data_IF_736927057071
#
_entry.id   IF_736927057071
#
_cell.length_a   1.000
_cell.length_b   1.000
_cell.length_c   1.000
_cell.angle_alpha   90.00
_cell.angle_beta   90.00
_cell.angle_gamma   90.00
#
_symmetry.space_group_name_H-M   'P 1'
#
loop_
_entity.id
_entity.type
_entity.pdbx_description
1 polymer ?
#
# COMPACT_ATOMS: atom_id res chain seq x y z
N UNK A 1 4.38 5.67 -13.92
CA UNK A 1 5.41 4.64 -13.86
C UNK A 1 4.82 4.03 -12.14
N UNK A 2 4.24 2.81 -12.42
CA UNK A 2 3.14 2.43 -11.17
C UNK A 2 5.04 1.55 -10.58
N UNK A 3 5.20 1.89 -8.83
CA UNK A 3 6.45 1.32 -8.91
C UNK A 3 5.75 0.65 -7.08
N UNK A 4 6.48 -0.89 -6.96
CA UNK A 4 5.99 -1.11 -5.35
C UNK A 4 7.56 -1.26 -4.47
N UNK A 5 7.25 -1.05 -3.23
CA UNK A 5 8.33 -1.24 -1.66
C UNK A 5 7.44 -1.69 -0.78
N UNK A 6 8.99 -2.69 -0.58
CA UNK A 6 8.43 -4.07 0.26
C UNK A 6 9.75 -3.71 1.90
N UNK A 7 8.94 -3.42 2.64
CA UNK A 7 9.42 -3.23 4.15
C UNK A 7 8.99 -4.36 5.06
N UNK A 8 10.13 -4.88 5.75
CA UNK A 8 10.24 -5.81 6.88
C UNK A 8 10.44 -5.07 8.07
N UNK A 9 9.14 -5.53 8.62
CA UNK A 9 9.06 -5.09 10.27
C UNK A 9 9.36 -6.31 10.74
N UNK A 10 9.81 -6.33 12.37
CA UNK A 10 9.76 -7.35 13.00
C UNK A 10 8.77 -6.25 14.60
N UNK A 11 7.86 -7.65 14.07
CA UNK A 11 7.22 -7.04 15.74
C UNK A 11 8.04 -6.98 17.25
N UNK A 12 7.52 -6.82 18.25
CA UNK A 12 7.89 -7.49 19.98
C UNK A 12 7.95 -8.69 19.82
N UNK A 13 6.84 -9.47 19.63
CA UNK A 13 6.53 -10.69 19.12
C UNK A 13 7.28 -11.75 18.36
N UNK A 14 8.30 -10.90 17.61
CA UNK A 14 9.23 -11.95 17.00
C UNK A 14 8.75 -12.08 15.62
N UNK A 15 7.39 -11.76 14.86
CA UNK A 15 6.94 -12.19 14.09
C UNK A 15 7.57 -11.37 13.03
N UNK A 16 7.76 -11.49 11.66
CA UNK A 16 7.92 -10.79 10.58
C UNK A 16 6.92 -10.76 9.80
N UNK A 17 6.42 -9.34 9.60
CA UNK A 17 5.49 -8.49 8.63
C UNK A 17 6.30 -7.59 7.46
N UNK A 18 5.40 -8.28 6.32
CA UNK A 18 5.99 -7.47 5.04
C UNK A 18 5.20 -6.62 4.75
N UNK A 19 5.64 -5.30 4.88
CA UNK A 19 4.59 -3.95 4.53
C UNK A 19 4.97 -3.73 2.80
N UNK A 20 3.69 -4.12 2.36
CA UNK A 20 3.75 -3.59 0.98
C UNK A 20 2.79 -2.04 0.07
N UNK A 21 3.86 -1.28 -0.33
CA UNK A 21 3.85 0.37 -0.68
C UNK A 21 3.97 0.26 -2.01
N UNK A 22 2.74 0.32 -2.74
CA UNK A 22 2.51 1.00 -4.08
C UNK A 22 2.17 1.91 -4.75
N UNK A 23 2.62 2.60 -5.55
CA UNK A 23 2.82 4.24 -5.64
C UNK A 23 2.53 4.37 -6.89
N UNK A 24 2.36 5.24 -7.70
CA UNK A 24 2.10 5.49 -8.91
C UNK A 24 2.54 7.28 -9.10
N UNK A 25 3.73 7.04 -9.59
CA UNK A 25 4.20 8.46 -9.86
C UNK A 25 4.09 9.04 -11.44
N UNK A 26 3.27 9.93 -11.79
CA UNK A 26 3.42 10.74 -13.05
C UNK A 26 4.00 12.40 -12.87
N UNK A 27 4.42 12.57 -14.26
CA UNK A 27 4.85 13.54 -14.11
C UNK A 27 5.44 14.70 -13.37
N UNK A 28 6.05 13.58 -12.51
CA UNK A 28 6.87 14.60 -11.09
C UNK A 28 5.86 14.22 -9.63
N UNK A 29 5.07 13.73 -9.82
CA UNK A 29 4.13 14.06 -8.77
C UNK A 29 3.52 12.45 -8.20
N UNK A 30 3.15 12.06 -6.79
CA UNK A 30 2.83 11.18 -6.56
C UNK A 30 1.07 11.43 -6.51
N UNK A 31 0.35 10.50 -7.77
CA UNK A 31 -1.18 10.47 -8.11
C UNK A 31 -1.69 9.57 -7.13
N UNK A 32 -1.10 8.34 -6.24
CA UNK A 32 -1.88 7.54 -5.67
C UNK A 32 -0.83 6.77 -5.08
N UNK A 33 -0.94 6.58 -4.02
CA UNK A 33 -0.53 5.56 -2.58
C UNK A 33 -1.53 4.24 -2.06
N UNK A 34 -1.45 3.69 -2.44
CA UNK A 34 -1.57 1.87 -1.32
C UNK A 34 -0.30 1.04 -0.56
N UNK A 35 -0.74 0.82 0.66
CA UNK A 35 -0.39 0.40 1.42
C UNK A 35 -1.15 -0.91 1.97
N UNK A 36 -0.55 -2.51 2.02
CA UNK A 36 -0.82 -3.48 2.48
C UNK A 36 -0.14 -4.20 3.59
N UNK A 37 -0.36 -5.11 4.25
CA UNK A 37 0.61 -5.58 5.09
C UNK A 37 0.29 -7.16 5.42
N UNK A 38 1.64 -7.53 4.91
CA UNK A 38 1.10 -9.46 5.07
C UNK A 38 2.17 -9.88 5.81
N UNK A 39 1.85 -11.37 6.02
CA UNK A 39 2.45 -11.74 6.91
C UNK A 39 3.41 -12.63 6.32
N UNK A 40 3.62 -13.15 5.00
CA UNK A 40 4.74 -13.45 3.98
C UNK A 40 5.22 -12.98 3.01
N UNK A 41 6.77 -12.94 2.72
CA UNK A 41 7.19 -11.90 1.62
C UNK A 41 6.77 -12.34 0.50
N UNK A 42 6.46 -13.32 0.02
CA UNK A 42 6.08 -13.80 -0.82
C UNK A 42 4.71 -13.39 -1.52
N UNK A 43 3.62 -13.52 -0.49
CA UNK A 43 2.34 -12.63 -0.53
C UNK A 43 2.66 -11.29 -0.81
N UNK A 44 3.08 -10.67 -0.14
CA UNK A 44 3.77 -8.89 -0.13
C UNK A 44 4.23 -8.85 -1.94
N UNK A 45 4.99 -9.56 -2.53
CA UNK A 45 5.41 -9.58 -3.66
C UNK A 45 4.46 -9.63 -4.95
N UNK A 46 4.16 -10.79 -4.83
CA UNK A 46 2.95 -11.27 -5.57
C UNK A 46 1.70 -10.45 -5.35
N UNK A 47 1.24 -9.87 -4.31
CA UNK A 47 0.43 -8.55 -4.26
C UNK A 47 0.63 -7.22 -4.92
N UNK A 48 2.00 -7.06 -4.77
CA UNK A 48 2.73 -5.60 -5.52
C UNK A 48 3.01 -6.04 -6.98
N UNK A 49 3.47 -6.54 -7.30
CA UNK A 49 3.12 -7.25 -8.59
C UNK A 49 1.57 -7.46 -9.56
N UNK A 50 0.72 -7.88 -9.02
CA UNK A 50 -0.49 -8.02 -9.46
C UNK A 50 -1.39 -6.56 -9.50
N UNK A 51 -0.62 -5.65 -8.45
CA UNK A 51 -1.67 -4.23 -8.34
C UNK A 51 -0.73 -3.34 -8.99
N UNK A 52 0.57 -3.67 -9.50
CA UNK A 52 1.04 -2.56 -10.54
C UNK A 52 0.68 -2.99 -11.56
N UNK A 53 0.46 -4.35 -12.43
CA UNK A 53 0.29 -4.65 -13.36
C UNK A 53 -1.06 -4.21 -13.82
N UNK A 54 -2.23 -4.55 -12.21
CA UNK A 54 -3.49 -3.61 -12.73
C UNK A 54 -4.21 -2.32 -13.08
N UNK A 55 -3.05 -1.40 -12.20
CA UNK A 55 -2.45 -0.09 -12.17
C UNK A 55 -2.32 0.27 -13.42
N UNK A 56 -1.58 -0.25 -14.13
CA UNK A 56 -0.89 -0.24 -15.31
C UNK A 56 -1.96 -0.65 -16.82
N UNK A 57 -3.24 -1.58 -16.65
CA UNK A 57 -4.13 -1.87 -17.40
C UNK A 57 -4.96 -1.17 -17.28
N UNK A 58 -5.69 -1.02 -16.36
CA UNK A 58 -6.84 -0.38 -16.51
C UNK A 58 -6.86 0.71 -16.12
N UNK A 59 -5.15 1.40 -15.51
CA UNK A 59 -5.40 2.83 -15.07
C UNK A 59 -5.43 3.22 -13.56
N UNK A 60 -5.52 4.35 -13.48
CA UNK A 60 -5.40 4.69 -11.62
C UNK A 60 -7.02 4.56 -10.98
N UNK A 61 -7.04 3.67 -9.92
CA UNK A 61 -8.51 3.93 -9.82
C UNK A 61 -8.65 5.51 -9.29
N UNK A 62 -9.77 6.06 -9.46
CA UNK A 62 -9.75 8.10 -8.86
C UNK A 62 -9.68 7.66 -7.61
N UNK A 63 -9.09 8.33 -6.90
CA UNK A 63 -9.76 8.66 -5.48
C UNK A 63 -11.01 8.73 -4.50
N UNK A 64 -11.95 8.04 -4.83
CA UNK A 64 -12.82 8.25 -3.77
C UNK A 64 -12.39 8.76 -2.76
N UNK A 65 -12.91 9.98 -2.60
CA UNK A 65 -12.75 10.58 -1.19
C UNK A 65 -12.76 9.94 0.20
N UNK A 66 -12.11 9.11 0.35
CA UNK A 66 -12.00 8.27 1.77
C UNK A 66 -12.30 8.78 2.64
N UNK A 67 -12.79 9.67 3.16
CA UNK A 67 -13.97 10.74 3.91
C UNK A 67 -13.35 9.88 5.16
N UNK A 68 -12.00 10.34 5.93
CA UNK A 68 -11.39 10.10 7.08
C UNK A 68 -12.43 10.71 8.39
N UNK A 69 -13.31 10.10 8.27
CA UNK A 69 -14.15 10.72 9.56
C UNK A 69 -13.66 10.55 10.75
N UNK A 70 -12.99 11.16 11.34
CA UNK A 70 -11.39 11.36 12.29
C UNK A 70 -13.01 10.88 13.77
N UNK A 71 -12.97 10.03 14.18
CA UNK A 71 -14.19 9.91 15.25
C UNK A 71 -13.00 9.50 16.40
N UNK A 72 -12.16 10.36 16.67
CA UNK A 72 -11.62 11.21 18.08
C UNK A 72 -12.48 11.25 18.92
N UNK A 73 -13.15 9.62 19.80
CA UNK A 73 -13.16 9.21 20.96
C UNK A 73 -12.40 7.95 21.53
N UNK A 74 -12.06 8.27 22.39
CA UNK A 74 -11.27 9.25 23.68
C UNK A 74 -9.92 9.12 23.55
N UNK A 75 -9.29 9.84 24.48
CA UNK A 75 -9.80 11.05 25.25
C UNK A 75 -10.50 10.40 26.84
N UNK A 76 -9.97 9.56 26.88
CA UNK A 76 -9.12 8.66 28.41
C UNK A 76 -8.37 7.69 28.70
#
# INVERSE_FOLDING_TARGET
>A
MAFFTIEKRLRSDGTARYRCTVAVKQNGKYVHRENKTFSKNTLAKSWGAKRVAYIEEHGLPEPEKEMKETLCYNCW
#
